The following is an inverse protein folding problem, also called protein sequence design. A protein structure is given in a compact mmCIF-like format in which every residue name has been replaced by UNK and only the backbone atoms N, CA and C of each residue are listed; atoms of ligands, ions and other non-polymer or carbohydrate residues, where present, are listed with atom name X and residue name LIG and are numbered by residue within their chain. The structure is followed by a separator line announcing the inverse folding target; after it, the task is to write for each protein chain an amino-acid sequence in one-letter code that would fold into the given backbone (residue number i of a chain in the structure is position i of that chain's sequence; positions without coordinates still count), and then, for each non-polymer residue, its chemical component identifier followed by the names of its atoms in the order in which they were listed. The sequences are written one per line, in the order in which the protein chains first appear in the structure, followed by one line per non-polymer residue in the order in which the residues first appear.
data_IF_977923631196
#
_entry.id   IF_977923631196
#
_cell.length_a   1.000
_cell.length_b   1.000
_cell.length_c   1.000
_cell.angle_alpha   90.00
_cell.angle_beta   90.00
_cell.angle_gamma   90.00
#
_symmetry.space_group_name_H-M   'P 1'
#
loop_
_entity.id
_entity.type
_entity.pdbx_description
1 polymer ?
#
# COMPACT_ATOMS: atom_id res chain seq x y z
N UNK A 1 5.04 -48.81 -8.44
CA UNK A 1 5.48 -48.11 -7.59
C UNK A 1 5.22 -46.41 -8.49
N UNK A 2 4.17 -45.65 -8.01
CA UNK A 2 3.71 -44.45 -8.88
C UNK A 2 4.39 -43.01 -7.76
N UNK A 3 5.43 -42.57 -8.39
CA UNK A 3 5.84 -41.02 -7.68
C UNK A 3 4.25 -40.11 -7.49
N UNK A 4 4.37 -40.56 -6.76
CA UNK A 4 3.52 -39.08 -5.86
C UNK A 4 4.30 -37.88 -5.87
N UNK A 5 4.22 -36.80 -7.55
CA UNK A 5 5.25 -35.62 -7.71
C UNK A 5 4.64 -34.87 -6.08
N UNK A 6 4.75 -34.45 -5.66
CA UNK A 6 4.34 -33.45 -4.85
C UNK A 6 4.50 -32.37 -5.35
N UNK A 7 3.73 -31.49 -5.63
CA UNK A 7 3.50 -30.21 -6.59
C UNK A 7 4.24 -29.45 -5.09
N UNK A 8 5.02 -28.88 -5.07
CA UNK A 8 6.24 -27.46 -4.68
C UNK A 8 4.51 -26.51 -4.61
N UNK A 9 4.36 -26.40 -2.97
CA UNK A 9 3.58 -25.48 -3.34
C UNK A 9 4.07 -23.80 -3.30
N UNK A 10 4.16 -23.26 -4.70
CA UNK A 10 5.25 -22.14 -4.83
C UNK A 10 4.30 -20.65 -3.76
N UNK A 11 5.32 -20.48 -2.63
CA UNK A 11 5.06 -19.50 -2.01
C UNK A 11 5.08 -18.36 -2.71
N UNK A 12 3.50 -17.60 -2.35
CA UNK A 12 3.24 -16.15 -2.94
C UNK A 12 3.05 -14.79 -2.11
N UNK A 13 4.34 -13.97 -2.42
CA UNK A 13 4.12 -12.78 -1.26
C UNK A 13 3.36 -12.10 -2.22
N UNK A 14 2.80 -11.14 -1.63
CA UNK A 14 2.02 -9.66 -2.13
C UNK A 14 2.47 -8.80 -1.88
N UNK A 15 3.11 -8.13 -2.69
CA UNK A 15 3.46 -6.58 -2.28
C UNK A 15 2.52 -5.63 -2.88
N UNK A 16 1.91 -4.94 -1.36
CA UNK A 16 0.91 -3.91 -1.96
C UNK A 16 1.78 -2.40 -1.31
N UNK A 17 1.63 -1.47 -2.61
CA UNK A 17 1.56 -0.27 -2.73
C UNK A 17 1.05 0.46 -2.32
N UNK A 18 0.75 0.84 -1.67
CA UNK A 18 -0.29 2.47 -0.82
C UNK A 18 -0.31 3.43 -1.57
N UNK A 19 -1.09 4.11 -2.79
CA UNK A 19 -1.45 5.56 -2.68
C UNK A 19 -0.15 5.99 -3.11
N UNK A 20 0.86 5.71 -3.56
CA UNK A 20 1.85 6.28 -3.88
C UNK A 20 1.62 7.25 -4.93
N UNK A 21 0.50 8.47 -5.36
CA UNK A 21 0.29 8.85 -6.02
C UNK A 21 0.71 10.13 -6.60
N UNK A 22 0.64 11.21 -7.43
CA UNK A 22 0.94 12.29 -7.93
C UNK A 22 0.90 13.56 -6.56
N UNK A 23 -0.23 13.31 -5.91
CA UNK A 23 -1.72 14.33 -5.09
C UNK A 23 -0.26 14.27 -3.99
N UNK A 24 -0.02 13.00 -3.34
CA UNK A 24 0.89 12.55 -1.89
C UNK A 24 2.49 12.76 -2.43
N UNK A 25 2.87 12.49 -3.43
CA UNK A 25 3.96 12.72 -3.53
C UNK A 25 5.10 14.31 -4.32
N UNK A 26 4.14 14.88 -4.90
CA UNK A 26 4.05 15.97 -5.56
C UNK A 26 3.26 16.92 -5.95
N UNK A 27 2.02 16.63 -5.64
CA UNK A 27 1.24 17.73 -5.68
C UNK A 27 0.35 17.98 -4.46
N UNK A 28 -0.83 18.46 -4.24
CA UNK A 28 -1.68 18.97 -3.89
C UNK A 28 -1.34 19.01 -1.71
N UNK A 29 -1.14 17.42 -1.79
CA UNK A 29 -0.47 17.10 -0.73
C UNK A 29 0.60 15.89 -0.18
N UNK A 30 1.74 16.94 -1.35
CA UNK A 30 3.14 16.43 -1.49
C UNK A 30 4.14 16.69 0.10
N UNK A 31 4.68 15.46 -0.23
CA UNK A 31 5.75 15.95 1.36
C UNK A 31 7.41 15.57 0.65
N UNK A 32 8.36 15.95 0.83
CA UNK A 32 9.76 15.86 0.78
C UNK A 32 9.92 14.54 1.12
N UNK A 33 9.29 13.54 1.97
CA UNK A 33 9.57 12.30 2.81
C UNK A 33 8.92 11.52 1.69
N UNK A 34 7.94 11.66 1.24
CA UNK A 34 7.64 10.92 0.30
C UNK A 34 8.21 10.43 -1.41
N UNK A 35 8.92 11.94 -1.43
CA UNK A 35 9.55 12.25 -2.81
C UNK A 35 11.33 10.90 -2.25
N UNK A 36 11.29 10.97 -0.99
CA UNK A 36 12.55 10.59 -0.82
C UNK A 36 12.70 9.18 -0.75
N UNK A 37 11.15 8.09 -0.57
CA UNK A 37 10.97 7.40 -0.45
C UNK A 37 11.35 6.31 -1.97
N UNK A 38 11.12 7.12 -3.37
CA UNK A 38 10.50 6.82 -4.49
C UNK A 38 11.83 5.77 -5.12
N UNK A 39 13.19 6.29 -4.76
CA UNK A 39 14.62 5.46 -5.39
C UNK A 39 13.91 4.00 -4.88
N UNK A 40 13.88 3.97 -3.22
CA UNK A 40 13.53 2.35 -2.27
C UNK A 40 12.24 1.75 -3.09
N UNK A 41 11.05 2.54 -3.28
CA UNK A 41 9.89 2.02 -3.85
C UNK A 41 9.81 1.43 -4.97
N UNK A 42 10.44 2.03 -6.08
CA UNK A 42 11.21 1.22 -7.50
C UNK A 42 12.08 0.06 -7.28
N UNK A 43 13.41 0.47 -6.63
CA UNK A 43 14.11 -1.21 -6.65
C UNK A 43 13.15 -1.89 -5.98
N UNK A 44 11.98 -1.87 -4.95
CA UNK A 44 11.76 -3.25 -4.19
C UNK A 44 10.28 -3.49 -5.35
N UNK A 45 9.88 -2.51 -5.87
CA UNK A 45 8.88 -2.93 -6.94
C UNK A 45 9.43 -4.27 -8.41
N UNK A 46 10.88 -3.52 -8.57
CA UNK A 46 11.53 -4.56 -9.39
C UNK A 46 11.70 -5.50 -8.93
N UNK A 47 12.75 -5.70 -7.49
CA UNK A 47 13.01 -6.56 -6.99
C UNK A 47 11.93 -8.03 -6.76
N UNK A 48 10.35 -7.43 -6.53
CA UNK A 48 9.47 -8.21 -6.20
C UNK A 48 8.61 -9.05 -7.89
N UNK A 49 9.00 -7.83 -8.58
CA UNK A 49 9.00 -8.38 -10.08
C UNK A 49 9.47 -9.51 -10.60
N UNK A 50 10.68 -9.58 -10.44
CA UNK A 50 11.77 -10.15 -10.72
C UNK A 50 11.35 -11.63 -9.94
N UNK A 51 10.97 -11.26 -8.93
CA UNK A 51 10.56 -12.60 -7.97
C UNK A 51 9.71 -13.77 -8.13
N UNK A 52 8.99 -12.80 -9.00
CA UNK A 52 7.28 -13.24 -9.58
C UNK A 52 6.44 -13.11 -8.08
N UNK A 53 6.49 -12.30 -7.15
CA UNK A 53 5.57 -11.38 -6.32
C UNK A 53 4.13 -10.60 -6.89
N UNK A 54 3.35 -10.67 -6.31
CA UNK A 54 1.91 -9.84 -6.63
C UNK A 54 2.30 -8.63 -6.44
N UNK A 55 2.21 -7.88 -7.06
CA UNK A 55 2.18 -6.58 -7.04
C UNK A 55 1.01 -5.93 -7.48
N UNK A 56 0.53 -4.89 -6.17
CA UNK A 56 -0.60 -4.38 -6.00
C UNK A 56 -0.85 -2.78 -5.71
N UNK A 57 -1.04 -2.05 -6.28
CA UNK A 57 -1.26 -0.84 -6.06
C UNK A 57 -2.67 -0.53 -5.89
N UNK A 58 -2.45 0.66 -4.67
CA UNK A 58 -4.17 1.11 -4.19
C UNK A 58 -4.23 2.31 -4.64
N UNK A 59 -4.90 3.36 -5.39
CA UNK A 59 -5.19 4.61 -5.38
C UNK A 59 -6.37 5.37 -4.40
N UNK A 60 -5.99 5.82 -3.37
CA UNK A 60 -6.72 6.78 -2.61
C UNK A 60 -7.58 7.67 -4.10
N UNK A 61 -9.25 7.56 -3.74
CA UNK A 61 -9.92 7.92 -5.17
C UNK A 61 -10.83 8.58 -4.52
N UNK A 62 -11.51 10.09 -5.03
CA UNK A 62 -12.03 10.68 -4.94
C UNK A 62 -12.84 11.18 -6.08
N UNK A 63 -14.71 11.70 -5.69
CA UNK A 63 -15.35 12.59 -6.64
C UNK A 63 -15.24 14.07 -6.60
N UNK A 64 -15.30 14.50 -7.58
CA UNK A 64 -15.56 16.10 -7.76
C UNK A 64 -16.07 16.44 -6.80
N UNK A 65 -17.12 15.64 -5.94
CA UNK A 65 -18.01 16.27 -4.73
C UNK A 65 -17.33 16.07 -3.35
N UNK A 66 -15.52 16.30 -3.62
CA UNK A 66 -14.45 16.10 -2.54
C UNK A 66 -15.47 16.64 -1.34
N UNK A 67 -15.22 18.42 -1.80
CA UNK A 67 -15.58 18.76 -0.68
C UNK A 67 -16.87 18.90 0.39
N UNK A 68 -18.00 17.90 -0.42
CA UNK A 68 -18.88 17.49 0.39
C UNK A 68 -18.91 16.34 1.04
N UNK A 69 -18.04 15.70 1.09
CA UNK A 69 -17.79 14.61 1.56
C UNK A 69 -17.39 15.19 3.33
N UNK A 70 -17.53 13.98 4.54
CA UNK A 70 -17.14 13.88 5.45
C UNK A 70 -15.40 14.18 5.71
N UNK A 71 -14.74 13.94 4.65
CA UNK A 71 -13.29 13.66 4.80
C UNK A 71 -13.13 15.57 4.54
N UNK A 72 -13.69 15.68 3.08
CA UNK A 72 -13.72 17.15 2.59
C UNK A 72 -13.83 18.14 3.28
N UNK A 73 -14.57 17.56 4.47
CA UNK A 73 -14.88 19.01 5.59
C UNK A 73 -13.56 18.61 6.41
N UNK A 74 -13.06 17.76 6.52
CA UNK A 74 -12.02 17.49 8.06
C UNK A 74 -10.79 17.88 7.00
N UNK A 75 -10.09 17.60 6.06
CA UNK A 75 -8.96 18.26 5.32
C UNK A 75 -9.55 18.72 3.61
N UNK A 76 -9.78 20.53 3.49
CA UNK A 76 -10.56 20.77 2.91
C UNK A 76 -8.97 21.19 1.93
N UNK A 77 -9.04 20.10 1.13
CA UNK A 77 -7.77 20.18 0.23
C UNK A 77 -7.85 19.03 -0.72
N UNK A 78 -8.52 19.28 -1.88
CA UNK A 78 -9.12 18.36 -2.52
C UNK A 78 -8.07 17.59 -3.34
N UNK A 79 -8.17 16.40 -3.15
CA UNK A 79 -6.76 15.34 -4.15
C UNK A 79 -7.13 14.42 -4.87
N UNK A 80 -6.65 13.27 -4.97
CA UNK A 80 -6.97 12.29 -5.66
C UNK A 80 -7.96 12.00 -6.32
N UNK A 81 -8.84 13.84 -6.87
CA UNK A 81 -9.83 12.92 -7.79
C UNK A 81 -10.03 12.60 -9.32
N UNK A 82 -10.46 11.45 -9.50
CA UNK A 82 -10.81 10.22 -10.57
C UNK A 82 -10.39 10.77 -11.72
N UNK A 83 -9.22 9.99 -12.38
CA UNK A 83 -8.79 11.05 -13.89
C UNK A 83 -8.42 12.29 -13.66
N UNK A 84 -7.74 12.70 -12.90
CA UNK A 84 -6.68 13.75 -12.97
C UNK A 84 -5.25 13.13 -12.80
N UNK A 85 -4.40 13.94 -13.62
CA UNK A 85 -2.86 14.20 -13.16
C UNK A 85 -2.65 13.45 -11.41
N UNK A 86 -3.21 14.38 -10.87
CA UNK A 86 -3.03 14.12 -9.16
C UNK A 86 -3.11 12.42 -8.51
N UNK A 87 -4.02 11.69 -8.84
CA UNK A 87 -5.07 10.55 -8.95
C UNK A 87 -4.28 9.93 -9.50
N UNK A 88 -3.50 9.67 -10.80
CA UNK A 88 -2.67 8.92 -11.33
C UNK A 88 -1.27 8.55 -10.11
N UNK A 89 -1.19 6.87 -9.99
CA UNK A 89 0.41 6.73 -9.46
C UNK A 89 1.70 7.24 -10.32
N UNK A 90 2.51 7.40 -9.11
CA UNK A 90 3.73 8.52 -9.29
C UNK A 90 4.63 7.38 -11.20
N UNK A 91 4.94 8.20 -11.69
CA UNK A 91 4.93 7.34 -13.59
C UNK A 91 5.94 6.54 -13.17
N UNK A 92 7.20 7.04 -12.34
CA UNK A 92 8.98 6.22 -11.68
C UNK A 92 8.64 5.18 -11.63
N UNK A 93 7.48 4.65 -10.46
CA UNK A 93 6.89 3.75 -10.15
C UNK A 93 6.13 2.85 -10.38
N UNK A 94 4.85 3.04 -11.58
CA UNK A 94 3.83 2.20 -11.79
C UNK A 94 4.16 1.28 -12.58
N UNK A 95 3.56 0.46 -12.68
CA UNK A 95 3.90 -0.55 -13.07
C UNK A 95 2.03 -1.39 -13.91
N UNK A 96 1.64 -0.94 -15.05
CA UNK A 96 0.35 -0.69 -15.87
C UNK A 96 -0.12 -2.53 -15.93
N UNK A 97 0.81 -3.21 -15.82
CA UNK A 97 0.33 -4.56 -16.09
C UNK A 97 0.16 -5.02 -14.78
N UNK A 98 0.25 -4.52 -13.66
CA UNK A 98 -0.28 -4.71 -12.64
C UNK A 98 -1.10 -4.76 -11.78
N UNK A 99 -2.02 -4.98 -10.91
CA UNK A 99 -3.59 -4.66 -10.21
C UNK A 99 -2.96 -3.57 -9.75
N UNK A 100 -4.10 -2.53 -9.81
CA UNK A 100 -4.87 -1.24 -9.38
C UNK A 100 -6.17 -1.59 -8.64
N UNK A 101 -6.48 -1.03 -7.54
CA UNK A 101 -7.38 -1.07 -7.11
C UNK A 101 -7.42 0.77 -6.56
N UNK A 102 -9.17 1.15 -7.00
CA UNK A 102 -9.27 2.57 -6.64
C UNK A 102 -9.86 1.96 -5.11
N UNK A 103 -9.98 2.98 -4.19
CA UNK A 103 -10.35 2.62 -2.88
C UNK A 103 -10.57 4.48 -2.25
N UNK A 104 -12.41 4.35 -1.70
CA UNK A 104 -12.96 5.83 -1.61
C UNK A 104 -12.59 6.12 0.07
N UNK A 105 -11.72 5.26 0.52
CA UNK A 105 -11.35 5.69 1.86
C UNK A 105 -10.42 5.20 2.05
N UNK A 106 -9.49 5.26 3.64
CA UNK A 106 -8.10 5.02 3.86
C UNK A 106 -7.56 3.91 4.42
N UNK A 107 -8.15 2.93 4.25
CA UNK A 107 -8.24 1.49 4.00
C UNK A 107 -9.49 0.85 2.98
N UNK A 108 -8.89 -0.24 2.34
CA UNK A 108 -9.34 -1.13 1.57
C UNK A 108 -10.38 -2.41 1.88
N UNK A 109 -11.41 -2.40 1.91
CA UNK A 109 -12.16 -3.46 2.56
C UNK A 109 -12.34 -4.78 1.62
N UNK A 110 -12.29 -4.89 0.79
CA UNK A 110 -12.87 -6.38 0.13
C UNK A 110 -11.16 -6.85 -0.46
N UNK A 111 -10.48 -6.50 0.63
CA UNK A 111 -9.15 -7.39 0.76
C UNK A 111 -9.35 -8.91 0.92
N UNK A 112 -10.24 -9.23 1.25
CA UNK A 112 -10.66 -11.22 1.36
C UNK A 112 -11.29 -11.05 0.04
N UNK A 113 -12.22 -10.43 -0.84
CA UNK A 113 -12.40 -11.07 -2.19
C UNK A 113 -11.01 -10.70 -2.77
N UNK A 114 -10.30 -10.08 -2.97
CA UNK A 114 -9.39 -10.08 -4.00
C UNK A 114 -8.10 -10.90 -3.52
N UNK A 115 -7.93 -11.22 -2.56
CA UNK A 115 -6.48 -11.89 -1.95
C UNK A 115 -7.18 -13.47 -1.42
N UNK A 116 -8.46 -13.67 -1.01
CA UNK A 116 -9.25 -14.79 -0.46
C UNK A 116 -8.84 -15.80 -1.99
N UNK A 117 -8.83 -16.97 -1.72
CA UNK A 117 -8.33 -18.00 -2.44
C UNK A 117 -7.06 -18.17 -3.80
N UNK A 118 -6.16 -17.36 -3.42
CA UNK A 118 -4.58 -17.37 -3.80
C UNK A 118 -3.81 -18.13 -2.55
N UNK A 119 -3.03 -18.34 -3.39
CA UNK A 119 -2.36 -18.96 -2.33
C UNK A 119 -0.90 -18.02 -1.44
N UNK A 120 -0.99 -17.07 -1.02
CA UNK A 120 -0.32 -15.99 -0.23
C UNK A 120 0.11 -16.35 0.91
N UNK A 121 1.27 -16.39 1.40
CA UNK A 121 1.77 -17.10 2.47
C UNK A 121 2.21 -15.83 3.17
N UNK A 122 3.08 -14.07 2.55
CA UNK A 122 3.48 -13.38 3.37
C UNK A 122 2.48 -11.89 2.13
N UNK A 123 2.34 -11.21 3.05
CA UNK A 123 2.17 -9.43 2.83
C UNK A 123 3.33 -8.75 3.19
N UNK A 124 4.08 -8.26 1.95
CA UNK A 124 4.58 -7.01 2.24
C UNK A 124 3.77 -5.27 2.11
N UNK A 125 4.07 -4.28 3.09
CA UNK A 125 3.02 -3.20 2.90
C UNK A 125 4.18 -2.21 2.20
N UNK A 126 4.21 -1.08 1.53
CA UNK A 126 5.02 0.07 1.66
C UNK A 126 4.03 0.92 1.03
N UNK A 127 4.45 2.03 0.71
CA UNK A 127 3.83 3.69 0.12
C UNK A 127 3.08 4.27 1.26
N UNK A 128 2.22 5.28 0.97
CA UNK A 128 1.72 6.80 2.21
C UNK A 128 0.80 6.96 1.97
N UNK A 129 -0.11 7.19 3.00
CA UNK A 129 0.89 7.77 4.51
C UNK A 129 1.00 7.17 5.25
N UNK A 130 2.04 6.54 6.18
CA UNK A 130 2.76 5.47 6.88
C UNK A 130 1.02 5.22 8.28
N UNK A 131 1.08 6.69 8.68
CA UNK A 131 0.34 6.89 9.53
C UNK A 131 -1.24 7.26 9.35
N UNK A 132 -1.64 6.92 7.82
CA UNK A 132 -3.08 6.89 7.53
C UNK A 132 -3.41 5.74 6.68
N UNK A 133 -2.84 5.88 5.49
CA UNK A 133 -3.86 4.33 4.57
C UNK A 133 -2.97 3.20 5.10
N UNK A 134 -1.79 3.75 4.81
CA UNK A 134 -0.48 2.05 5.29
C UNK A 134 -1.13 1.72 6.47
N UNK A 135 -1.64 2.19 7.89
CA UNK A 135 -1.66 1.76 8.81
C UNK A 135 -3.02 1.08 8.84
N UNK A 136 -4.31 1.58 8.51
CA UNK A 136 -5.19 1.12 7.85
C UNK A 136 -5.20 0.13 6.96
N UNK A 137 -4.96 -0.73 6.24
CA UNK A 137 -4.89 -1.40 5.60
C UNK A 137 -4.14 -2.18 5.82
N UNK A 138 -3.01 -2.45 6.58
CA UNK A 138 -2.29 -3.32 7.98
C UNK A 138 -2.99 -3.84 8.66
N UNK A 139 -4.08 -2.85 9.15
CA UNK A 139 -4.65 -3.40 10.35
C UNK A 139 -5.80 -4.48 9.61
N UNK A 140 -6.57 -3.98 9.08
CA UNK A 140 -7.37 -4.76 8.09
C UNK A 140 -7.14 -6.08 7.80
N UNK A 141 -5.55 -5.85 7.10
CA UNK A 141 -5.40 -7.34 6.71
C UNK A 141 -5.33 -7.90 7.52
N UNK A 142 -4.45 -7.72 8.80
CA UNK A 142 -3.92 -8.34 10.04
C UNK A 142 -5.18 -9.11 10.56
N UNK A 143 -6.21 -8.17 10.29
CA UNK A 143 -7.72 -8.61 11.07
C UNK A 143 -8.26 -9.99 10.07
N UNK A 144 -8.43 -9.87 8.73
CA UNK A 144 -8.69 -10.38 7.57
C UNK A 144 -7.71 -11.99 7.46
N UNK A 145 -6.59 -11.67 7.37
CA UNK A 145 -5.85 -12.80 7.33
C UNK A 145 -4.61 -13.05 8.52
N UNK A 146 -5.05 -13.17 9.75
CA UNK A 146 -4.47 -13.41 11.30
C UNK A 146 -3.22 -14.73 11.30
N UNK A 147 -3.31 -15.19 10.54
CA UNK A 147 -1.89 -16.73 10.12
C UNK A 147 -1.04 -16.00 8.79
N UNK A 148 -1.15 -15.22 8.56
CA UNK A 148 -0.57 -14.63 7.26
C UNK A 148 0.44 -13.37 8.26
N UNK A 149 2.20 -13.49 7.64
CA UNK A 149 3.01 -12.69 8.21
C UNK A 149 2.69 -11.68 7.25
N UNK A 150 2.28 -10.48 7.98
CA UNK A 150 2.77 -9.22 7.08
C UNK A 150 3.55 -7.98 8.15
N UNK A 151 4.14 -7.45 7.02
CA UNK A 151 5.77 -6.72 7.16
C UNK A 151 5.30 -5.70 6.71
N UNK A 152 5.86 -4.50 6.99
CA UNK A 152 5.62 -2.88 6.39
C UNK A 152 7.11 -2.54 6.40
N UNK A 153 7.52 -2.33 5.42
CA UNK A 153 8.81 -1.80 5.20
C UNK A 153 8.52 -0.16 5.29
N UNK A 154 9.61 0.52 6.53
CA UNK A 154 9.66 1.79 6.62
C UNK A 154 10.49 2.44 5.62
N UNK A 155 11.28 2.03 5.34
CA UNK A 155 12.52 2.91 4.07
C UNK A 155 11.66 2.82 2.63
N UNK A 156 10.77 2.29 3.11
CA UNK A 156 9.59 2.17 1.46
C UNK A 156 8.39 3.31 1.99
N UNK A 157 7.90 3.93 3.63
CA UNK A 157 6.87 3.98 3.66
C UNK A 157 7.41 5.71 4.30
N UNK A 158 6.49 6.45 4.12
CA UNK A 158 6.32 8.14 4.56
C UNK A 158 5.28 8.40 4.96
N UNK A 159 5.12 9.11 6.09
CA UNK A 159 4.04 9.31 7.23
C UNK A 159 3.70 10.80 6.88
N UNK A 160 2.52 11.92 7.15
CA UNK A 160 2.23 12.96 6.82
C UNK A 160 3.36 13.70 7.95
N UNK A 161 3.91 13.18 8.83
CA UNK A 161 4.93 13.70 9.50
C UNK A 161 6.57 12.47 9.92
N UNK A 162 7.57 12.83 9.88
CA UNK A 162 8.18 12.10 10.77
C UNK A 162 8.06 11.38 11.90
N UNK A 163 7.30 12.18 12.93
CA UNK A 163 6.77 11.74 14.26
C UNK A 163 5.48 10.63 14.11
N UNK A 164 4.38 11.06 13.52
CA UNK A 164 3.20 10.20 12.92
C UNK A 164 3.32 8.85 12.21
N UNK A 165 4.43 9.22 11.31
CA UNK A 165 5.45 7.87 10.81
C UNK A 165 5.86 7.11 12.16
N UNK A 166 6.56 7.42 12.87
CA UNK A 166 7.37 6.46 13.80
C UNK A 166 5.93 6.28 14.71
N UNK A 167 4.92 6.99 14.97
CA UNK A 167 4.04 6.43 15.69
C UNK A 167 3.52 5.01 15.13
N UNK A 168 2.81 5.64 14.09
CA UNK A 168 2.34 4.64 13.49
C UNK A 168 2.93 2.95 13.36
N UNK A 169 4.32 2.77 12.77
CA UNK A 169 5.51 2.22 12.80
C UNK A 169 4.87 1.34 14.24
N UNK A 170 5.25 2.19 15.35
CA UNK A 170 4.96 1.58 16.64
C UNK A 170 3.65 0.87 17.42
N UNK A 171 2.55 1.44 16.85
CA UNK A 171 1.07 1.03 16.89
C UNK A 171 1.23 -0.30 15.85
N UNK A 172 1.24 -0.54 15.05
CA UNK A 172 1.58 -1.59 14.19
C UNK A 172 2.22 -2.61 14.62
N UNK A 173 3.49 -2.57 15.35
CA UNK A 173 4.25 -3.56 15.83
C UNK A 173 3.69 -3.92 17.12
N UNK A 174 3.03 -3.32 18.08
CA UNK A 174 2.12 -3.57 18.88
C UNK A 174 0.73 -4.72 18.23
N UNK A 175 0.36 -4.06 17.28
CA UNK A 175 -0.44 -5.15 16.52
C UNK A 175 0.22 -6.63 15.96
N UNK A 176 1.70 -6.83 15.93
CA UNK A 176 2.17 -7.94 15.76
C UNK A 176 2.26 -7.98 13.90
N UNK A 177 2.43 -6.60 13.51
CA UNK A 177 2.40 -6.61 12.05
C UNK A 177 4.37 -6.07 12.32
N UNK A 178 5.01 -7.04 11.13
CA UNK A 178 6.44 -6.70 11.40
C UNK A 178 6.88 -5.20 10.74
N UNK A 179 7.91 -4.94 11.09
CA UNK A 179 8.38 -3.64 10.52
C UNK A 179 9.75 -3.64 10.56
N UNK A 180 10.03 -3.65 8.85
CA UNK A 180 11.58 -3.33 8.69
C UNK A 180 12.12 -2.28 8.31
N UNK A 181 12.85 -2.03 7.60
CA UNK A 181 14.18 -0.68 7.92
C UNK A 181 14.04 0.33 8.72
N UNK A 182 14.55 1.33 8.77
CA UNK A 182 14.58 2.64 9.32
C UNK A 182 15.89 2.37 10.13
#
# INVERSE_FOLDING_TARGET
AAKTGSAEVAFMKALIVIDVQNDFVTGALGTKQAVAILPNLKSKIDAGIAAGDEIIFTRDTHGADYADTNEGRHLPVPHCIKGTEGWQVVREIDRPDCVHIDKPTFGYTDWAALLGGREITEIEIVGVCTDICVISNALILKALFPEIDITVDADCCAGVSPETHRAALTAMQSCQIRVVGA
#
